data_IF_303934738394
#
_entry.id   IF_303934738394
#
_cell.length_a   1.000
_cell.length_b   1.000
_cell.length_c   1.000
_cell.angle_alpha   90.00
_cell.angle_beta   90.00
_cell.angle_gamma   90.00
#
_symmetry.space_group_name_H-M   'P 1'
#
loop_
_entity.id
_entity.type
_entity.pdbx_description
1 polymer ?
#
# COMPACT_ATOMS: atom_id res chain seq x y z
N UNK A 1 -5.42 3.81 8.66
CA UNK A 1 -4.69 3.37 7.32
C UNK A 1 -5.65 3.81 6.19
N UNK A 2 -4.85 4.49 5.33
CA UNK A 2 -5.83 4.99 3.89
C UNK A 2 -4.56 4.67 2.75
N UNK A 3 -4.75 3.23 2.26
CA UNK A 3 -3.73 2.87 1.14
C UNK A 3 -4.38 3.64 -0.32
N UNK A 4 -3.44 3.40 -0.94
CA UNK A 4 -3.97 3.36 -2.48
C UNK A 4 -2.82 2.68 -3.29
N UNK A 5 -3.06 1.80 -4.90
CA UNK A 5 -2.55 1.08 -5.48
C UNK A 5 -0.88 2.25 -5.56
N UNK A 6 -1.04 4.05 -5.72
CA UNK A 6 -0.28 4.18 -5.84
C UNK A 6 0.68 4.52 -4.75
N UNK A 7 0.18 4.50 -3.54
CA UNK A 7 0.96 4.29 -2.70
C UNK A 7 1.99 2.66 -2.47
N UNK A 8 1.08 1.81 -3.16
CA UNK A 8 1.74 0.61 -2.97
C UNK A 8 2.79 0.51 -4.05
N UNK A 9 2.52 1.30 -5.28
CA UNK A 9 3.67 1.46 -5.92
C UNK A 9 4.75 1.74 -5.56
N UNK A 10 5.29 2.62 -4.67
CA UNK A 10 6.01 3.30 -4.37
C UNK A 10 7.05 2.36 -3.22
N UNK A 11 6.23 1.12 -2.69
CA UNK A 11 7.12 0.23 -2.25
C UNK A 11 7.12 -1.10 -2.74
N UNK A 12 6.94 -1.28 -3.80
CA UNK A 12 7.27 -2.84 -5.22
C UNK A 12 8.55 -2.30 -5.03
N UNK A 13 8.86 -0.80 -5.36
CA UNK A 13 10.90 -0.84 -5.41
C UNK A 13 11.36 -1.08 -3.85
N UNK A 14 10.30 -1.07 -3.05
CA UNK A 14 11.53 -1.07 -1.85
C UNK A 14 12.24 -2.75 -1.56
N UNK A 15 13.20 -2.85 -0.51
CA UNK A 15 14.08 -3.38 -0.62
C UNK A 15 13.57 -4.92 0.38
N UNK A 16 12.65 -5.75 -0.22
CA UNK A 16 12.10 -6.11 0.43
C UNK A 16 12.82 -7.82 0.77
N UNK A 17 12.79 -8.62 1.34
CA UNK A 17 11.57 -8.55 2.71
C UNK A 17 12.29 -7.87 3.67
N UNK A 18 11.59 -6.93 3.63
CA UNK A 18 11.80 -5.68 5.00
C UNK A 18 11.09 -5.53 6.03
N UNK A 19 11.73 -5.01 7.30
CA UNK A 19 10.58 -5.08 8.70
C UNK A 19 10.20 -3.30 8.16
N UNK A 20 9.04 -3.30 9.49
CA UNK A 20 8.34 -1.97 9.19
C UNK A 20 9.13 -0.64 9.14
N UNK A 21 10.49 -0.83 10.63
CA UNK A 21 11.67 0.22 10.26
C UNK A 21 12.02 0.31 9.05
N UNK A 22 12.03 -0.29 8.08
CA UNK A 22 13.17 -0.45 7.33
C UNK A 22 12.30 0.48 5.80
N UNK A 23 10.78 -0.38 5.96
CA UNK A 23 10.18 0.55 4.96
C UNK A 23 9.92 1.73 5.36
N UNK A 24 9.95 1.85 6.24
CA UNK A 24 10.19 3.83 6.90
C UNK A 24 11.13 4.43 6.34
N UNK A 25 12.20 3.98 6.49
CA UNK A 25 13.56 4.55 6.29
C UNK A 25 13.66 4.44 4.59
N UNK A 26 13.30 3.49 4.41
CA UNK A 26 13.10 3.64 3.20
C UNK A 26 12.08 4.85 1.81
N UNK A 27 10.78 4.45 2.78
CA UNK A 27 9.76 5.65 2.43
C UNK A 27 10.99 7.76 2.51
N UNK A 28 11.01 7.53 3.93
CA UNK A 28 11.92 8.85 4.12
C UNK A 28 12.92 9.18 3.23
N UNK A 29 13.64 8.04 2.76
CA UNK A 29 14.35 8.86 1.87
C UNK A 29 14.61 8.46 0.32
N UNK A 30 12.99 7.77 -0.57
CA UNK A 30 12.66 8.22 -1.47
C UNK A 30 11.87 9.25 -1.62
N UNK A 31 11.45 10.12 -0.44
CA UNK A 31 10.88 11.17 -0.95
C UNK A 31 9.55 11.03 -0.61
N UNK A 32 8.87 9.73 -0.53
CA UNK A 32 7.54 8.96 -0.57
C UNK A 32 6.52 10.20 0.33
N UNK A 33 5.04 10.12 0.13
CA UNK A 33 3.81 11.21 -0.05
C UNK A 33 4.12 10.85 1.59
N UNK A 34 3.89 11.65 2.82
CA UNK A 34 3.38 11.44 3.93
C UNK A 34 2.53 10.70 4.31
N UNK A 35 1.24 10.27 3.23
CA UNK A 35 0.38 9.57 4.15
C UNK A 35 1.14 7.93 3.57
N UNK A 36 1.74 7.73 2.70
CA UNK A 36 2.64 6.22 2.72
C UNK A 36 3.17 6.18 4.00
N UNK A 37 4.13 7.18 4.46
CA UNK A 37 4.71 7.27 5.97
C UNK A 37 3.76 6.73 7.08
N UNK A 38 2.99 7.54 7.31
CA UNK A 38 1.73 7.49 8.24
C UNK A 38 1.34 6.11 8.27
N UNK A 39 0.80 5.48 7.25
CA UNK A 39 0.31 4.50 6.65
C UNK A 39 1.19 3.47 7.54
N UNK A 40 2.70 3.19 7.28
CA UNK A 40 3.40 2.41 7.79
C UNK A 40 4.02 2.75 9.30
N UNK A 41 3.58 3.94 9.38
CA UNK A 41 3.93 3.98 11.35
C UNK A 41 2.68 3.59 11.87
N UNK A 42 1.27 3.39 11.28
CA UNK A 42 0.06 2.77 11.94
C UNK A 42 0.65 1.35 12.32
N UNK A 43 1.43 0.54 11.47
CA UNK A 43 1.39 -0.77 11.47
C UNK A 43 1.89 -1.40 12.62
N UNK A 44 1.81 -2.51 13.50
CA UNK A 44 2.09 -2.85 14.23
C UNK A 44 3.67 -3.50 14.46
N UNK A 45 4.49 -3.15 15.49
CA UNK A 45 5.37 -2.78 15.68
C UNK A 45 6.13 -4.02 16.14
N UNK A 46 5.76 -5.35 15.36
CA UNK A 46 5.93 -6.99 15.72
C UNK A 46 6.86 -7.65 15.35
N UNK A 47 8.01 -7.00 14.97
CA UNK A 47 9.58 -7.49 14.14
C UNK A 47 9.15 -7.87 13.24
N UNK A 48 8.14 -8.19 12.51
CA UNK A 48 7.59 -9.03 11.53
C UNK A 48 8.26 -8.58 10.03
N UNK A 49 8.99 -9.67 9.54
CA UNK A 49 9.32 -9.22 7.89
C UNK A 49 7.74 -9.58 7.16
N UNK A 50 8.31 -8.17 6.54
CA UNK A 50 6.85 -8.42 5.01
C UNK A 50 7.84 -8.97 4.00
N UNK A 51 7.05 -9.76 2.64
CA UNK A 51 8.13 -9.69 2.18
C UNK A 51 6.91 -9.21 0.88
N UNK A 52 5.88 -8.51 0.93
CA UNK A 52 5.66 -7.54 0.07
C UNK A 52 4.76 -6.44 0.14
N UNK A 53 3.88 -5.90 -0.75
CA UNK A 53 3.00 -4.72 -0.09
C UNK A 53 1.56 -5.76 0.39
N UNK A 54 1.41 -7.07 -0.45
CA UNK A 54 0.63 -8.11 0.02
C UNK A 54 0.17 -8.25 1.66
N UNK A 55 1.10 -8.11 2.16
CA UNK A 55 1.27 -8.85 3.60
C UNK A 55 0.96 -7.42 4.60
N UNK A 56 1.09 -6.08 4.15
CA UNK A 56 0.28 -5.03 4.75
C UNK A 56 -0.60 -4.79 4.51
N UNK A 57 -1.14 -4.86 2.73
CA UNK A 57 -2.31 -4.32 2.59
C UNK A 57 -2.50 -5.76 1.90
N UNK A 58 -3.49 -6.49 2.30
CA UNK A 58 -4.43 -7.42 1.28
C UNK A 58 -4.78 -7.30 0.35
N UNK A 59 -5.90 -6.29 0.26
CA UNK A 59 -6.49 -5.41 -0.35
C UNK A 59 -5.87 -5.09 -1.65
N UNK A 60 -4.61 -5.12 -1.95
CA UNK A 60 -3.75 -4.50 -2.62
C UNK A 60 -4.37 -5.35 -3.96
N UNK A 61 -5.06 -4.84 -4.89
CA UNK A 61 -5.11 -5.30 -6.19
C UNK A 61 -3.90 -4.04 -6.88
N UNK A 62 -3.33 -4.45 -8.48
CA UNK A 62 -2.91 -3.84 -9.24
C UNK A 62 -3.76 -2.61 -9.84
N UNK A 63 -3.41 -1.76 -10.00
CA UNK A 63 -4.11 -0.60 -11.02
C UNK A 63 -5.00 -1.34 -12.20
N UNK A 64 -4.22 -2.34 -13.20
CA UNK A 64 -4.99 -3.18 -13.85
C UNK A 64 -6.90 -4.11 -13.94
N UNK A 65 -6.71 -3.91 -12.38
CA UNK A 65 -8.10 -4.48 -11.62
C UNK A 65 -9.07 -3.20 -11.07
N UNK A 66 -8.12 -2.02 -10.58
CA UNK A 66 -9.28 -1.10 -9.95
C UNK A 66 -10.12 0.04 -10.64
N UNK A 67 -9.94 -0.23 -12.15
CA UNK A 67 -10.62 0.39 -13.27
C UNK A 67 -12.17 -0.47 -13.29
N UNK A 68 -12.02 -1.91 -13.27
CA UNK A 68 -12.85 -2.83 -13.53
C UNK A 68 -14.49 -2.56 -12.26
N UNK A 69 -13.97 -2.43 -11.16
CA UNK A 69 -14.78 -2.39 -9.94
C UNK A 69 -15.65 -1.34 -9.88
N UNK A 70 -15.09 0.55 -10.48
CA UNK A 70 -16.16 1.41 -10.02
C UNK A 70 -17.23 1.68 -11.25
N UNK A 71 -16.96 0.08 -11.99
CA UNK A 71 -18.77 0.65 -13.11
C UNK A 71 -20.27 -0.30 -12.79
N UNK A 72 -20.18 -0.37 -11.48
CA UNK A 72 -21.37 -0.65 -11.00
C UNK A 72 -22.17 0.26 -9.69
N UNK A 73 -22.51 1.28 -10.36
CA UNK A 73 -23.40 2.03 -9.24
C UNK A 73 -23.89 2.83 -10.55
N UNK A 74 -25.21 2.18 -10.99
CA UNK A 74 -26.03 3.25 -10.86
C UNK A 74 -26.70 3.13 -12.69
N UNK A 75 -27.22 2.13 -12.74
CA UNK A 75 -28.61 1.95 -13.50
C UNK A 75 -29.52 0.62 -13.50
N UNK A 76 -30.28 0.57 -12.89
CA UNK A 76 -31.45 0.20 -13.46
C UNK A 76 -32.96 0.71 -12.28
N UNK A 77 -33.63 1.96 -12.09
CA UNK A 77 -34.76 2.37 -12.05
C UNK A 77 -35.80 2.10 -13.30
N UNK A 78 -36.26 1.42 -13.45
CA UNK A 78 -37.59 1.53 -15.08
C UNK A 78 -38.94 1.10 -14.27
#
# INVERSE_FOLDING_TARGET
MFWTPELAAWLEDAPWPATKEELLDYAERSGAPLQLIENLRELPDDDTTYEGIEDIWPEYEPLEYLDEENEDEGEEEY
#
